data_IF_586364806413
#
_entry.id   IF_586364806413
#
_cell.length_a   1.000
_cell.length_b   1.000
_cell.length_c   1.000
_cell.angle_alpha   90.00
_cell.angle_beta   90.00
_cell.angle_gamma   90.00
#
_symmetry.space_group_name_H-M   'P 1'
#
loop_
_entity.id
_entity.type
_entity.pdbx_description
1 polymer ?
#
# COMPACT_ATOMS: atom_id res chain seq x y z
N UNK A 1 6.85 30.22 9.84
CA UNK A 1 6.10 28.60 9.28
C UNK A 1 6.18 28.37 11.10
N UNK A 2 4.97 27.55 11.12
CA UNK A 2 4.49 27.86 13.32
C UNK A 2 5.41 26.18 13.54
N UNK A 3 6.48 26.61 14.53
CA UNK A 3 6.78 25.26 15.07
C UNK A 3 6.04 24.72 16.08
N UNK A 4 4.67 25.14 16.52
CA UNK A 4 3.73 24.47 16.81
C UNK A 4 3.27 23.14 15.78
N UNK A 5 3.03 23.72 14.54
CA UNK A 5 3.03 22.47 13.62
C UNK A 5 4.16 21.80 12.99
N UNK A 6 5.54 22.29 12.97
CA UNK A 6 6.46 21.12 12.58
C UNK A 6 6.63 20.60 14.01
N UNK A 7 6.72 20.84 15.40
CA UNK A 7 6.39 20.03 16.50
C UNK A 7 5.35 19.12 16.35
N UNK A 8 4.22 19.04 15.93
CA UNK A 8 3.19 18.28 15.83
C UNK A 8 3.74 16.97 14.95
N UNK A 9 3.59 17.68 13.96
CA UNK A 9 4.48 16.49 12.77
C UNK A 9 5.44 15.65 13.12
N UNK A 10 6.66 16.11 14.44
CA UNK A 10 7.92 15.61 14.41
C UNK A 10 7.06 14.28 15.25
N UNK A 11 6.48 15.40 16.62
CA UNK A 11 5.33 14.29 17.45
C UNK A 11 4.99 13.61 17.05
N UNK A 12 4.36 13.62 16.03
CA UNK A 12 3.07 12.63 14.90
C UNK A 12 3.82 10.82 14.44
N UNK A 13 5.10 10.99 13.92
CA UNK A 13 6.14 10.30 13.54
C UNK A 13 6.48 9.45 14.84
N UNK A 14 6.43 10.13 16.15
CA UNK A 14 6.80 9.81 17.77
C UNK A 14 6.25 8.70 18.43
N UNK A 15 4.92 8.19 17.65
CA UNK A 15 4.16 7.71 18.34
C UNK A 15 4.47 5.63 17.65
N UNK A 16 5.51 5.76 16.44
CA UNK A 16 4.89 4.32 16.62
C UNK A 16 7.00 3.50 17.01
N UNK A 17 7.17 2.21 17.21
CA UNK A 17 8.48 1.54 17.43
C UNK A 17 8.77 1.10 15.80
N UNK A 18 10.04 1.34 15.92
CA UNK A 18 11.10 0.92 14.70
C UNK A 18 10.64 0.18 14.07
N UNK A 19 10.08 -1.34 14.41
CA UNK A 19 9.53 -2.06 13.75
C UNK A 19 8.13 -1.78 12.88
N UNK A 20 7.25 -1.09 13.82
CA UNK A 20 5.68 -0.74 13.45
C UNK A 20 6.17 0.69 12.00
N UNK A 21 7.14 1.29 12.31
CA UNK A 21 7.77 2.30 11.22
C UNK A 21 7.86 1.52 9.79
N UNK A 22 8.81 0.39 10.02
CA UNK A 22 9.15 -0.70 9.14
C UNK A 22 7.77 -1.45 8.65
N UNK A 23 6.99 -1.70 9.02
CA UNK A 23 5.56 -2.28 8.88
C UNK A 23 4.98 -1.28 7.78
N UNK A 24 4.76 -0.25 8.44
CA UNK A 24 4.03 1.03 7.86
C UNK A 24 4.86 1.06 6.26
N UNK A 25 6.14 1.49 6.11
CA UNK A 25 6.95 1.66 5.06
C UNK A 25 6.50 0.64 3.96
N UNK A 26 7.15 -0.58 4.92
CA UNK A 26 6.30 -1.85 3.63
C UNK A 26 5.09 -2.34 3.22
N UNK A 27 3.70 -1.45 3.83
CA UNK A 27 2.48 -1.59 3.83
C UNK A 27 2.71 -0.38 2.27
N UNK A 28 3.45 0.78 2.52
CA UNK A 28 3.07 2.11 1.29
C UNK A 28 3.98 1.72 0.13
N UNK A 29 4.92 0.88 0.24
CA UNK A 29 5.82 0.02 -0.93
C UNK A 29 5.09 -0.77 -1.71
N UNK A 30 4.10 -1.86 -0.36
CA UNK A 30 3.07 -2.83 -1.27
C UNK A 30 2.34 -2.42 -2.50
N UNK A 31 1.56 -1.21 -1.78
CA UNK A 31 0.52 0.01 -2.33
C UNK A 31 1.23 0.18 -3.70
N UNK A 32 2.52 0.46 -3.36
CA UNK A 32 3.05 1.15 -4.87
C UNK A 32 3.15 0.35 -5.94
N UNK A 33 3.67 -0.94 -5.47
CA UNK A 33 4.27 -1.98 -5.98
C UNK A 33 2.62 -2.84 -6.67
N UNK A 34 1.80 -2.98 -6.03
CA UNK A 34 0.26 -3.30 -6.41
C UNK A 34 -0.17 -2.02 -7.57
N UNK A 35 0.28 -0.49 -7.52
CA UNK A 35 -0.43 0.67 -8.56
C UNK A 35 0.74 0.24 -9.94
N UNK A 36 1.53 -0.18 -9.64
CA UNK A 36 2.50 -0.37 -11.17
C UNK A 36 2.03 -1.83 -11.04
N UNK A 37 1.48 -2.75 -10.90
CA UNK A 37 0.76 -4.27 -11.57
C UNK A 37 -0.55 -3.94 -12.36
N UNK A 38 -0.80 -3.32 -11.64
CA UNK A 38 -2.20 -2.53 -11.94
C UNK A 38 -1.87 -1.81 -13.50
N UNK A 39 -1.12 -1.02 -13.05
CA UNK A 39 -0.64 -0.14 -14.44
C UNK A 39 0.08 -0.90 -15.64
N UNK A 40 0.56 -1.98 -15.13
CA UNK A 40 1.60 -3.09 -16.02
C UNK A 40 0.18 -4.01 -16.70
N UNK A 41 -1.29 -4.46 -16.31
CA UNK A 41 -2.19 -5.11 -17.10
C UNK A 41 -2.67 -3.98 -17.68
N UNK A 42 -2.74 -3.15 -17.64
CA UNK A 42 -3.81 -1.85 -18.42
C UNK A 42 -2.83 -1.62 -19.41
N UNK A 43 -1.78 -2.33 -19.93
CA UNK A 43 -0.80 -1.38 -20.56
C UNK A 43 -0.47 -2.32 -21.68
N UNK A 44 -0.76 -3.96 -21.10
CA UNK A 44 -0.67 -5.10 -21.88
C UNK A 44 -1.32 -5.49 -22.98
N UNK A 45 -0.60 -5.57 -24.14
CA UNK A 45 -1.33 -5.70 -25.65
C UNK A 45 -1.29 -7.17 -26.40
N UNK A 46 0.08 -8.22 -25.94
CA UNK A 46 0.42 -9.00 -26.16
C UNK A 46 -0.20 -10.42 -25.52
N UNK A 47 -1.42 -11.24 -25.66
CA UNK A 47 -2.06 -12.04 -25.56
C UNK A 47 -1.72 -13.01 -24.53
N UNK A 48 -0.11 -13.23 -24.53
CA UNK A 48 0.67 -14.46 -23.73
C UNK A 48 1.42 -13.26 -22.90
N UNK A 49 1.20 -11.87 -22.65
CA UNK A 49 1.73 -11.82 -21.23
C UNK A 49 0.65 -10.81 -19.94
N UNK A 50 -1.29 -11.06 -21.09
CA UNK A 50 -1.86 -10.96 -19.62
C UNK A 50 -1.51 -12.00 -18.79
N UNK A 51 -1.92 -13.07 -19.31
CA UNK A 51 -1.77 -14.09 -17.75
C UNK A 51 -1.16 -13.86 -16.71
N UNK A 52 0.27 -13.31 -17.23
CA UNK A 52 1.58 -13.04 -16.59
C UNK A 52 1.04 -11.80 -15.46
N UNK A 53 0.47 -10.80 -16.14
CA UNK A 53 -0.44 -9.80 -15.96
C UNK A 53 -0.83 -9.63 -14.63
N UNK A 54 -1.86 -10.53 -14.85
CA UNK A 54 -2.91 -11.22 -14.24
C UNK A 54 -2.79 -11.62 -12.71
N UNK A 55 -1.46 -12.93 -12.49
CA UNK A 55 -0.66 -13.13 -11.82
C UNK A 55 0.25 -12.49 -10.87
N UNK A 56 1.07 -11.23 -11.53
CA UNK A 56 1.77 -10.26 -11.09
C UNK A 56 0.66 -9.35 -10.15
N UNK A 57 -0.18 -8.57 -10.88
CA UNK A 57 -1.41 -8.11 -10.12
C UNK A 57 -1.96 -8.65 -8.90
N UNK A 58 -2.21 -9.88 -8.90
CA UNK A 58 -3.09 -10.84 -7.68
C UNK A 58 -2.02 -10.87 -6.69
N UNK A 59 -0.54 -11.26 -6.86
CA UNK A 59 0.53 -11.49 -6.51
C UNK A 59 0.77 -9.93 -5.19
N UNK A 60 0.75 -9.21 -6.05
CA UNK A 60 1.00 -7.58 -5.58
C UNK A 60 -0.28 -7.37 -4.09
N UNK A 61 -1.47 -7.72 -4.77
CA UNK A 61 -2.72 -7.58 -4.05
C UNK A 61 -2.57 -8.42 -2.94
N UNK A 62 -2.20 -10.02 -3.12
CA UNK A 62 -2.09 -10.63 -1.76
C UNK A 62 -1.24 -10.00 -0.94
N UNK A 63 0.05 -9.92 -1.10
CA UNK A 63 1.13 -9.29 -0.38
C UNK A 63 0.53 -7.96 0.25
N UNK A 64 0.07 -6.89 -0.33
CA UNK A 64 -1.04 -5.64 0.42
C UNK A 64 -1.25 -5.85 1.39
N UNK A 65 -2.27 -6.65 1.07
CA UNK A 65 -3.75 -6.97 2.09
C UNK A 65 -2.71 -8.05 3.08
N UNK A 66 -1.82 -8.86 2.82
CA UNK A 66 -1.04 -9.42 4.12
C UNK A 66 -0.23 -8.20 5.05
N UNK A 67 -0.14 -7.27 4.75
CA UNK A 67 0.75 -6.39 5.57
C UNK A 67 -0.25 -5.73 6.24
N UNK A 68 -1.32 -5.57 5.34
CA UNK A 68 -2.79 -4.61 6.48
C UNK A 68 -3.04 -5.30 7.52
N UNK A 69 -3.33 -6.70 7.14
CA UNK A 69 -3.55 -7.66 8.22
C UNK A 69 -2.33 -7.68 9.73
N UNK A 70 -1.14 -7.63 9.39
CA UNK A 70 -0.14 -7.22 9.87
C UNK A 70 -0.40 -5.96 11.00
N UNK A 71 -0.72 -5.08 10.35
CA UNK A 71 -1.15 -3.71 10.79
C UNK A 71 -1.87 -3.51 11.85
N UNK A 72 -3.43 -4.36 11.25
CA UNK A 72 -4.47 -4.56 12.32
C UNK A 72 -4.50 -5.01 13.21
N UNK A 73 -3.22 -6.37 13.44
CA UNK A 73 -2.71 -6.88 15.07
C UNK A 73 -1.97 -6.43 15.67
N UNK A 74 -1.40 -5.17 14.98
CA UNK A 74 -0.21 -4.10 15.56
C UNK A 74 -0.78 -2.98 15.82
N UNK A 75 -2.44 -2.80 16.25
CA UNK A 75 -3.24 -1.76 16.60
C UNK A 75 -2.53 -0.59 15.80
N UNK A 76 -2.44 -0.57 14.25
CA UNK A 76 -2.02 0.44 13.68
C UNK A 76 -3.01 1.05 12.97
N UNK A 77 -3.31 2.56 12.69
CA UNK A 77 -4.08 3.11 12.23
C UNK A 77 -3.86 3.31 10.66
N UNK A 78 -3.66 3.01 9.90
CA UNK A 78 -3.51 2.99 8.70
C UNK A 78 -4.23 3.45 7.82
N UNK A 79 -4.14 5.23 7.56
CA UNK A 79 -5.26 5.72 6.95
C UNK A 79 -4.71 5.62 5.51
N UNK A 80 -5.75 4.44 4.70
CA UNK A 80 -5.97 4.23 3.55
C UNK A 80 -7.00 5.03 3.14
N UNK A 81 -6.10 5.92 2.29
CA UNK A 81 -6.75 6.69 1.31
C UNK A 81 -8.14 6.25 0.84
N UNK A 82 -9.51 5.69 0.64
CA UNK A 82 -10.09 5.05 0.38
C UNK A 82 -10.45 5.86 -0.77
N UNK A 83 -9.95 5.51 -2.16
CA UNK A 83 -10.27 5.31 -3.87
C UNK A 83 -10.29 3.49 -3.52
N UNK A 84 -10.92 3.17 -3.01
CA UNK A 84 -11.75 1.69 -2.97
C UNK A 84 -12.91 1.42 -4.07
N UNK A 85 -13.29 2.28 -4.22
CA UNK A 85 -14.57 2.33 -5.45
C UNK A 85 -14.40 1.74 -6.70
N UNK A 86 -13.04 2.07 -7.61
CA UNK A 86 -12.61 1.06 -8.43
C UNK A 86 -12.73 0.12 -8.63
N UNK A 87 -12.76 -1.21 -7.56
CA UNK A 87 -12.55 -2.62 -7.56
C UNK A 87 -13.59 -3.49 -7.93
N UNK A 88 -13.90 -2.77 -8.52
CA UNK A 88 -15.13 -3.91 -9.35
C UNK A 88 -14.79 -3.76 -10.58
N UNK A 89 -14.11 -3.89 -11.34
CA UNK A 89 -13.55 -4.98 -12.69
C UNK A 89 -13.63 -5.87 -13.51
N UNK A 90 -14.40 -6.80 -13.28
CA UNK A 90 -14.28 -8.63 -13.38
C UNK A 90 -16.02 -9.14 -13.14
#
# INVERSE_FOLDING_TARGET
>A
MDKSIIAKLITRESRYTAEQKKLLNSIEKAREDLKVAREYFNAVNDPRLVDYAIYREEAAKARYMFLLNEAKKNELKVECSNSIEDLNVG
#
